data_IF_523167122625
#
_entry.id   IF_523167122625
#
_cell.length_a   1.000
_cell.length_b   1.000
_cell.length_c   1.000
_cell.angle_alpha   90.00
_cell.angle_beta   90.00
_cell.angle_gamma   90.00
#
_symmetry.space_group_name_H-M   'P 1'
#
loop_
_entity.id
_entity.type
_entity.pdbx_description
1 polymer ?
#
# COMPACT_ATOMS: atom_id res chain seq x y z
N UNK A 1 10.62 12.22 -6.11
CA UNK A 1 9.98 12.45 -5.12
C UNK A 1 10.26 12.01 -3.79
N UNK A 2 9.63 13.00 -2.83
CA UNK A 2 9.73 12.31 -1.51
C UNK A 2 8.36 12.09 -0.84
N UNK A 3 8.60 10.47 -0.18
CA UNK A 3 7.63 10.27 0.30
C UNK A 3 7.10 10.70 1.54
N UNK A 4 6.59 11.50 2.02
CA UNK A 4 6.05 12.03 3.10
C UNK A 4 5.33 11.24 3.56
N UNK A 5 4.80 11.19 4.89
CA UNK A 5 3.75 10.44 5.73
C UNK A 5 2.15 10.71 5.03
N UNK A 6 1.77 12.02 4.94
CA UNK A 6 0.86 12.44 4.29
C UNK A 6 0.57 11.90 2.84
N UNK A 7 1.82 11.76 1.66
CA UNK A 7 1.65 11.10 0.61
C UNK A 7 1.39 9.21 0.49
N UNK A 8 2.20 9.23 1.93
CA UNK A 8 1.76 7.82 2.09
C UNK A 8 0.19 7.44 2.62
N UNK A 9 -0.01 7.82 3.69
CA UNK A 9 -1.57 8.10 3.94
C UNK A 9 -2.25 8.42 2.71
N UNK A 10 -2.30 9.44 1.65
CA UNK A 10 -3.15 9.27 0.50
C UNK A 10 -3.04 8.23 -0.29
N UNK A 11 -2.11 7.52 -0.52
CA UNK A 11 -1.58 6.73 -1.49
C UNK A 11 -2.42 5.01 -1.08
N UNK A 12 -2.62 5.14 0.35
CA UNK A 12 -3.42 3.71 1.43
C UNK A 12 -4.85 4.52 0.77
N UNK A 13 -5.25 5.52 1.26
CA UNK A 13 -6.48 5.66 1.58
C UNK A 13 -7.50 5.45 0.13
N UNK A 14 -6.32 6.17 -1.12
CA UNK A 14 -6.77 6.29 -2.52
C UNK A 14 -7.07 4.42 -2.96
N UNK A 15 -6.11 3.87 -2.37
CA UNK A 15 -6.13 2.38 -2.22
C UNK A 15 -6.76 1.67 -1.91
N UNK A 16 -7.11 1.57 -1.09
CA UNK A 16 -8.31 0.97 0.10
C UNK A 16 -9.76 1.39 -0.46
N UNK A 17 -10.00 2.80 -1.09
CA UNK A 17 -11.09 2.91 -2.15
C UNK A 17 -11.48 1.96 -2.88
N UNK A 18 -10.24 1.66 -3.63
CA UNK A 18 -10.53 0.80 -4.58
C UNK A 18 -9.95 -0.22 -4.44
N UNK A 19 -9.68 -0.99 -3.89
CA UNK A 19 -9.72 -2.27 -2.78
C UNK A 19 -9.94 -3.11 -3.81
N UNK A 20 -11.53 -3.12 -4.00
CA UNK A 20 -12.65 -4.36 -4.62
C UNK A 20 -12.24 -4.03 -6.41
N UNK A 21 -11.90 -2.80 -6.67
CA UNK A 21 -11.63 -3.09 -8.32
C UNK A 21 -10.09 -3.48 -8.50
N UNK A 22 -9.22 -3.54 -7.35
CA UNK A 22 -7.96 -3.84 -7.75
C UNK A 22 -7.89 -5.68 -7.55
N UNK A 23 -8.70 -5.96 -6.50
CA UNK A 23 -9.24 -7.40 -6.47
C UNK A 23 -9.55 -8.30 -8.01
N UNK A 24 -10.69 -7.71 -8.45
CA UNK A 24 -11.72 -7.54 -10.07
C UNK A 24 -10.05 -7.51 -11.05
N UNK A 25 -9.98 -8.73 -11.44
CA UNK A 25 -8.72 -9.50 -12.30
C UNK A 25 -9.81 -8.74 -13.84
N UNK A 26 -10.81 -7.97 -14.16
CA UNK A 26 -10.98 -7.94 -15.62
C UNK A 26 -11.05 -6.67 -15.65
N UNK A 27 -10.52 -5.64 -14.97
CA UNK A 27 -9.51 -4.20 -14.94
C UNK A 27 -8.27 -3.89 -14.34
N UNK A 28 -7.79 -3.09 -15.51
CA UNK A 28 -6.56 -3.25 -16.23
C UNK A 28 -5.96 -2.46 -14.92
N UNK A 29 -4.78 -2.85 -14.13
CA UNK A 29 -4.14 -2.26 -13.10
C UNK A 29 -3.36 -1.23 -13.02
N UNK A 30 -3.44 -0.91 -15.06
CA UNK A 30 -2.62 0.91 -15.41
C UNK A 30 -3.61 1.50 -14.96
N UNK A 31 -4.79 1.37 -15.13
CA UNK A 31 -5.87 2.42 -15.27
C UNK A 31 -5.76 2.77 -13.46
N UNK A 32 -6.21 2.09 -12.59
CA UNK A 32 -6.16 2.38 -11.32
C UNK A 32 -5.09 3.10 -10.69
N UNK A 33 -3.80 2.45 -11.00
CA UNK A 33 -2.96 3.51 -10.98
C UNK A 33 -2.61 4.86 -11.77
N UNK A 34 -3.16 4.95 -12.69
CA UNK A 34 -3.31 6.32 -13.20
C UNK A 34 -4.83 7.20 -12.67
N UNK A 35 -5.26 6.51 -12.29
CA UNK A 35 -6.61 7.49 -10.92
C UNK A 35 -6.12 7.45 -10.03
N UNK A 36 -5.29 6.90 -9.20
CA UNK A 36 -4.91 7.09 -8.18
C UNK A 36 -3.48 8.56 -8.63
N UNK A 37 -2.74 8.35 -9.40
CA UNK A 37 -1.99 9.38 -9.82
C UNK A 37 -2.28 10.88 -10.23
N UNK A 38 -3.88 10.52 -10.80
CA UNK A 38 -4.63 12.10 -11.20
C UNK A 38 -4.66 12.85 -9.45
N UNK A 39 -4.97 12.15 -8.57
CA UNK A 39 -5.60 12.07 -7.01
C UNK A 39 -4.09 12.90 -6.53
N UNK A 40 -2.89 12.51 -6.86
CA UNK A 40 -1.82 13.12 -6.51
C UNK A 40 -1.55 14.19 -7.06
N UNK A 41 -1.89 14.42 -8.51
CA UNK A 41 -2.00 15.51 -9.27
C UNK A 41 -2.57 17.01 -8.60
N UNK A 42 -3.83 16.37 -8.50
CA UNK A 42 -4.74 17.53 -7.32
C UNK A 42 -4.33 18.35 -6.37
N UNK A 43 -3.75 16.91 -5.69
CA UNK A 43 -2.91 17.47 -4.34
C UNK A 43 -1.22 18.40 -4.52
N UNK A 44 -0.88 19.02 -5.96
CA UNK A 44 0.32 18.87 -6.15
C UNK A 44 1.52 18.26 -6.41
N UNK A 45 0.85 17.19 -6.43
CA UNK A 45 2.12 15.96 -6.20
C UNK A 45 2.23 14.94 -7.58
N UNK A 46 3.98 15.65 -8.42
CA UNK A 46 4.11 14.84 -10.03
C UNK A 46 4.31 13.72 -9.76
N UNK A 47 3.61 12.73 -9.77
CA UNK A 47 4.38 11.29 -9.35
C UNK A 47 4.18 9.74 -10.85
N UNK A 48 4.76 9.72 -11.42
CA UNK A 48 4.70 8.17 -12.76
C UNK A 48 4.00 6.96 -11.71
N UNK A 49 3.19 6.69 -12.36
CA UNK A 49 2.17 5.49 -12.31
C UNK A 49 3.32 4.17 -11.51
N UNK A 50 4.25 3.85 -12.25
CA UNK A 50 5.25 3.09 -12.20
C UNK A 50 5.86 3.52 -10.34
N UNK A 51 6.01 4.47 -10.52
CA UNK A 51 7.00 5.00 -8.94
C UNK A 51 5.68 4.65 -7.48
N UNK A 52 4.50 5.30 -7.95
CA UNK A 52 3.52 4.57 -7.25
C UNK A 52 3.43 2.63 -6.99
N UNK A 53 3.40 2.31 -8.10
CA UNK A 53 2.96 1.07 -8.19
C UNK A 53 4.21 0.21 -7.45
N UNK A 54 5.64 0.68 -7.86
CA UNK A 54 6.94 0.49 -7.08
C UNK A 54 6.96 0.50 -5.52
N UNK A 55 6.28 1.74 -4.80
CA UNK A 55 6.11 2.23 -3.28
C UNK A 55 5.61 1.20 -3.27
N UNK A 56 4.09 0.92 -3.48
CA UNK A 56 2.96 -0.23 -2.96
C UNK A 56 3.49 -1.39 -2.88
N UNK A 57 4.18 -1.76 -4.02
CA UNK A 57 4.81 -3.16 -3.97
C UNK A 57 6.29 -3.40 -2.53
N UNK A 58 6.76 -2.48 -2.83
CA UNK A 58 7.60 -2.39 -1.57
C UNK A 58 7.14 -2.28 0.01
N UNK A 59 6.00 -1.67 0.21
CA UNK A 59 5.47 -1.69 1.33
C UNK A 59 4.45 -2.74 1.54
N UNK A 60 3.86 -3.36 0.76
CA UNK A 60 3.49 -5.02 0.95
C UNK A 60 4.42 -5.44 0.84
N UNK A 61 5.88 -5.44 0.36
CA UNK A 61 6.80 -6.51 0.90
C UNK A 61 7.23 -6.41 2.37
N UNK A 62 7.33 -5.32 2.81
CA UNK A 62 7.40 -4.71 4.18
C UNK A 62 6.70 -5.48 5.15
N UNK A 63 5.26 -5.42 4.85
CA UNK A 63 3.77 -5.60 5.51
C UNK A 63 4.11 -7.22 5.26
N UNK A 64 3.98 -8.26 4.55
CA UNK A 64 4.41 -9.62 4.45
C UNK A 64 5.52 -10.10 5.52
N UNK A 65 6.65 -9.10 5.47
CA UNK A 65 7.99 -9.68 6.39
C UNK A 65 7.41 -9.60 7.68
N UNK A 66 7.07 -8.37 8.27
CA UNK A 66 6.00 -7.92 9.34
C UNK A 66 5.31 -9.01 9.89
N UNK A 67 4.58 -9.24 9.01
CA UNK A 67 3.35 -10.41 9.11
C UNK A 67 3.69 -11.64 9.53
N UNK A 68 4.52 -12.27 8.51
CA UNK A 68 5.27 -13.17 8.94
C UNK A 68 6.29 -13.88 10.36
N UNK A 69 6.86 -12.46 10.10
CA UNK A 69 7.77 -12.22 11.63
C UNK A 69 7.13 -12.70 13.22
N UNK A 70 5.60 -11.75 13.11
CA UNK A 70 5.00 -11.33 13.91
C UNK A 70 3.73 -12.92 14.26
N UNK A 71 3.39 -13.82 13.16
CA UNK A 71 3.62 -15.14 13.10
C UNK A 71 4.18 -15.97 13.77
N UNK A 72 5.28 -16.20 13.38
CA UNK A 72 6.56 -16.85 13.91
C UNK A 72 6.89 -16.56 15.48
N UNK A 73 6.29 -17.51 16.38
CA UNK A 73 6.02 -17.28 18.06
C UNK A 73 7.24 -17.49 18.42
N UNK A 74 8.25 -18.42 17.75
CA UNK A 74 9.53 -19.08 18.15
C UNK A 74 10.59 -18.37 17.86
N UNK A 75 11.11 -17.19 17.50
CA UNK A 75 11.86 -16.43 17.04
C UNK A 75 11.75 -15.58 18.00
N UNK A 76 12.78 -15.25 19.45
CA UNK A 76 12.51 -14.57 20.27
C UNK A 76 12.95 -12.65 20.03
N UNK A 77 12.81 -12.16 18.98
CA UNK A 77 12.56 -11.13 18.48
C UNK A 77 11.08 -10.38 18.59
N UNK A 78 11.11 -9.04 19.11
CA UNK A 78 9.88 -8.74 19.67
C UNK A 78 9.11 -8.48 18.07
N UNK A 79 8.29 -8.04 18.76
CA UNK A 79 6.71 -7.65 17.81
C UNK A 79 7.35 -6.25 16.80
N UNK A 80 7.15 -6.39 15.46
CA UNK A 80 7.67 -5.50 14.87
C UNK A 80 6.40 -4.46 14.62
N UNK A 81 6.44 -2.96 15.30
CA UNK A 81 5.29 -2.18 14.83
C UNK A 81 5.40 -1.48 13.74
N UNK A 82 4.33 -1.23 12.92
CA UNK A 82 4.94 -0.24 11.40
C UNK A 82 3.55 0.40 11.54
N UNK A 83 3.83 2.10 11.58
CA UNK A 83 2.30 2.55 11.42
C UNK A 83 1.05 2.23 10.30
N UNK A 84 1.70 1.54 9.48
CA UNK A 84 1.04 1.47 8.31
C UNK A 84 0.66 0.13 8.15
N UNK A 85 0.80 -0.61 9.30
CA UNK A 85 0.43 -2.72 9.44
C UNK A 85 -1.14 -2.77 9.75
N UNK A 86 -1.66 -1.54 10.60
CA UNK A 86 -3.02 -2.29 10.76
C UNK A 86 -3.85 -1.62 9.39
N UNK A 87 -3.01 -0.85 8.95
CA UNK A 87 -4.23 -0.70 7.22
C UNK A 87 -3.89 -1.79 6.45
N UNK A 88 -2.46 -2.29 6.12
CA UNK A 88 -2.26 -3.39 5.47
C UNK A 88 -2.97 -4.31 6.19
N UNK A 89 -3.35 -4.18 7.25
CA UNK A 89 -3.88 -5.74 7.58
C UNK A 89 -5.44 -5.77 7.43
N UNK A 90 -6.04 -4.54 7.51
CA UNK A 90 -7.59 -4.69 7.15
C UNK A 90 -7.49 -4.78 5.57
N UNK A 91 -6.76 -4.40 5.02
CA UNK A 91 -6.38 -4.11 2.94
C UNK A 91 -6.25 -5.90 2.84
N UNK A 92 -5.58 -6.45 3.60
CA UNK A 92 -5.38 -7.73 3.17
C UNK A 92 -5.82 -9.11 4.22
N UNK A 93 -6.35 -9.11 5.46
CA UNK A 93 -6.84 -9.83 6.19
C UNK A 93 -7.80 -10.10 5.76
N UNK A 94 -8.63 -9.56 4.55
CA UNK A 94 -10.42 -9.98 4.70
C UNK A 94 -10.08 -10.77 2.58
N UNK A 95 -8.89 -11.26 2.97
CA UNK A 95 -8.39 -12.11 1.36
C UNK A 95 -8.64 -13.45 1.86
#
# INVERSE_FOLDING_TARGET
FIWTQNTMQLLLQEYEKRKVIFRNACIKKKILWTEIKNQFAKHGHIISNEALDKKFRNMKKTYLKIHDNNNKSSTGRGAISWEYYNIFCNIFDND
#
